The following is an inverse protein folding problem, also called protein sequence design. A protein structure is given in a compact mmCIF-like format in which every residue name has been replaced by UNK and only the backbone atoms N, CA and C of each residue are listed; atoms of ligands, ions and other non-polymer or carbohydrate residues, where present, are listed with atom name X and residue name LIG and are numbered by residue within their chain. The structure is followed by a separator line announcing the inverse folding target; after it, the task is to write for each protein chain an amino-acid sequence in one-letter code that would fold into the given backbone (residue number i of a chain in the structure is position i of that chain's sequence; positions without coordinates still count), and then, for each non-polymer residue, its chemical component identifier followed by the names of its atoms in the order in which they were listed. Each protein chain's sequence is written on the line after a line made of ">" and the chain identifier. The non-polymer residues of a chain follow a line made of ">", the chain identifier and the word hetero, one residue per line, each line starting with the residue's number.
data_IF_286949794141
#
_entry.id   IF_286949794141
#
_cell.length_a   1.000
_cell.length_b   1.000
_cell.length_c   1.000
_cell.angle_alpha   90.00
_cell.angle_beta   90.00
_cell.angle_gamma   90.00
#
_symmetry.space_group_name_H-M   'P 1'
#
loop_
_entity.id
_entity.type
_entity.pdbx_description
1 polymer ?
#
# COMPACT_ATOMS: atom_id res chain seq x y z
N UNK A 1 -14.30 6.44 -14.32
CA UNK A 1 -13.79 6.94 -12.64
C UNK A 1 -13.31 5.86 -12.07
N UNK A 2 -11.82 6.17 -11.57
CA UNK A 2 -11.36 5.16 -10.99
C UNK A 2 -11.64 4.14 -10.16
N UNK A 3 -13.02 4.47 -9.69
CA UNK A 3 -13.87 3.47 -8.66
C UNK A 3 -14.42 2.47 -9.53
N UNK A 4 -14.65 2.44 -10.59
CA UNK A 4 -15.52 1.56 -12.04
C UNK A 4 -14.08 0.31 -11.92
N UNK A 5 -12.80 0.75 -12.19
CA UNK A 5 -11.66 -0.56 -12.35
C UNK A 5 -11.62 -1.60 -11.34
N UNK A 6 -11.55 -0.63 -9.60
CA UNK A 6 -11.53 -1.82 -8.50
C UNK A 6 -13.26 -2.71 -8.50
N UNK A 7 -14.50 -1.99 -8.77
CA UNK A 7 -15.41 -2.31 -9.00
C UNK A 7 -15.62 -3.63 -9.64
N UNK A 8 -14.68 -3.41 -11.12
CA UNK A 8 -14.82 -4.58 -12.49
C UNK A 8 -13.81 -5.80 -11.99
N UNK A 9 -12.98 -4.93 -11.15
CA UNK A 9 -11.84 -5.98 -10.16
C UNK A 9 -12.89 -7.15 -9.15
N UNK A 10 -13.62 -6.47 -8.41
CA UNK A 10 -14.64 -7.11 -7.50
C UNK A 10 -15.53 -7.57 -8.08
N UNK A 11 -15.97 -7.44 -9.69
CA UNK A 11 -16.60 -7.84 -10.05
C UNK A 11 -16.46 -9.59 -10.89
N UNK A 12 -15.24 -9.59 -10.33
CA UNK A 12 -14.32 -10.94 -11.16
C UNK A 12 -15.15 -12.42 -10.48
N UNK A 13 -15.06 -13.53 -11.14
CA UNK A 13 -15.64 -14.54 -9.77
C UNK A 13 -14.29 -14.72 -9.20
N UNK A 14 -15.02 -15.83 -7.98
CA UNK A 14 -14.03 -15.84 -6.63
C UNK A 14 -12.56 -16.92 -7.29
N UNK A 15 -12.84 -17.71 -8.36
CA UNK A 15 -11.86 -18.34 -8.79
C UNK A 15 -10.69 -17.65 -9.60
N UNK A 16 -11.32 -16.35 -10.18
CA UNK A 16 -10.36 -15.03 -10.36
C UNK A 16 -9.96 -14.82 -9.74
N UNK A 17 -10.35 -14.03 -8.86
CA UNK A 17 -9.99 -13.42 -7.65
C UNK A 17 -8.92 -13.96 -6.50
N UNK A 18 -8.84 -15.29 -6.67
CA UNK A 18 -8.36 -16.29 -5.58
C UNK A 18 -6.86 -16.36 -6.34
N UNK A 19 -6.71 -16.33 -8.14
CA UNK A 19 -5.74 -16.09 -8.72
C UNK A 19 -4.33 -14.93 -8.58
N UNK A 20 -5.36 -14.27 -8.22
CA UNK A 20 -4.33 -12.60 -8.40
C UNK A 20 -3.87 -12.73 -7.15
N UNK A 21 -2.54 -12.60 -7.42
CA UNK A 21 -1.52 -12.59 -6.44
C UNK A 21 -0.83 -11.26 -7.07
N UNK A 22 -0.99 -10.43 -7.56
CA UNK A 22 -0.15 -9.26 -8.20
C UNK A 22 -0.70 -8.43 -8.56
N UNK A 23 -0.68 -7.13 -7.84
CA UNK A 23 -1.39 -5.77 -8.15
C UNK A 23 -0.40 -4.40 -8.38
N UNK A 24 0.02 -4.26 -9.66
CA UNK A 24 0.41 -2.52 -9.70
C UNK A 24 -0.94 -1.63 -10.37
N UNK A 25 -0.75 -0.76 -9.57
CA UNK A 25 -1.27 0.34 -10.21
C UNK A 25 -0.23 1.41 -10.79
N UNK A 26 -0.38 0.92 -12.42
CA UNK A 26 0.79 1.78 -13.38
C UNK A 26 0.21 3.41 -13.73
N UNK A 27 0.53 3.75 -13.54
CA UNK A 27 0.58 5.49 -14.47
C UNK A 27 1.22 5.19 -15.59
N UNK A 28 0.37 5.06 -16.90
CA UNK A 28 0.58 5.18 -18.04
C UNK A 28 -0.19 6.11 -18.69
N UNK A 29 0.65 7.25 -18.95
CA UNK A 29 -0.03 8.44 -19.39
C UNK A 29 -0.02 8.03 -20.86
N UNK A 30 -0.68 7.66 -21.68
CA UNK A 30 -0.82 7.99 -23.51
C UNK A 30 -1.85 8.74 -23.54
N UNK A 31 -2.39 10.12 -23.08
CA UNK A 31 -2.79 10.70 -23.17
C UNK A 31 -3.43 12.31 -22.33
N UNK A 32 -2.87 13.28 -23.09
CA UNK A 32 -2.71 14.75 -22.27
C UNK A 32 -4.34 14.78 -21.58
N UNK A 33 -5.08 13.66 -21.42
CA UNK A 33 -6.80 14.29 -21.22
C UNK A 33 -7.04 13.01 -19.97
N UNK A 34 -6.22 11.56 -19.91
CA UNK A 34 -6.62 10.40 -18.95
C UNK A 34 -6.79 11.08 -17.42
N UNK A 35 -7.62 10.80 -16.60
CA UNK A 35 -7.75 11.61 -15.62
C UNK A 35 -7.62 9.55 -14.71
N UNK A 36 -7.13 9.15 -15.13
CA UNK A 36 -6.38 7.31 -14.46
C UNK A 36 -5.57 7.17 -13.17
N UNK A 37 -5.16 8.21 -12.44
CA UNK A 37 -4.38 8.23 -11.92
C UNK A 37 -4.25 7.42 -10.50
N UNK A 38 -3.41 6.76 -9.60
CA UNK A 38 -3.77 6.12 -8.42
C UNK A 38 -4.13 7.32 -7.65
N UNK A 39 -4.31 8.85 -8.34
CA UNK A 39 -4.64 9.75 -7.24
C UNK A 39 -5.88 9.75 -6.23
N UNK A 40 -6.94 9.07 -7.26
CA UNK A 40 -8.27 8.42 -6.75
C UNK A 40 -8.52 7.18 -5.89
N UNK A 41 -7.43 6.74 -5.60
CA UNK A 41 -7.06 5.41 -5.14
C UNK A 41 -7.60 6.17 -3.60
N UNK A 42 -8.75 5.28 -3.11
CA UNK A 42 -9.11 6.10 -1.30
C UNK A 42 -8.37 4.92 -0.70
N UNK A 43 -8.26 4.93 0.61
CA UNK A 43 -8.46 3.89 1.79
C UNK A 43 -9.62 3.31 1.58
N UNK A 44 -10.84 3.21 1.45
CA UNK A 44 -11.98 2.19 1.42
C UNK A 44 -12.07 1.53 0.23
N UNK A 45 -11.45 1.99 -1.19
CA UNK A 45 -11.03 1.23 -1.92
C UNK A 45 -10.14 0.26 -1.74
N UNK A 46 -8.90 0.40 -1.25
CA UNK A 46 -8.22 -0.24 -1.05
C UNK A 46 -8.09 -0.93 -0.08
N UNK A 47 -8.96 -0.95 1.39
CA UNK A 47 -9.58 -2.00 1.79
C UNK A 47 -10.31 -3.27 1.62
N UNK A 48 -11.29 -2.47 0.62
CA UNK A 48 -12.08 -3.69 -0.58
C UNK A 48 -11.50 -4.79 -1.21
N UNK A 49 -10.03 -3.87 -2.11
CA UNK A 49 -9.70 -4.90 -2.57
C UNK A 49 -8.76 -5.69 -1.62
N UNK A 50 -8.24 -5.43 -0.65
CA UNK A 50 -7.20 -6.40 -0.13
C UNK A 50 -8.34 -7.51 0.73
N UNK A 51 -9.79 -7.15 1.15
CA UNK A 51 -10.54 -7.84 1.47
C UNK A 51 -10.93 -9.02 0.57
N UNK A 52 -11.09 -8.58 -0.50
CA UNK A 52 -11.14 -9.81 -1.99
C UNK A 52 -10.05 -10.44 -2.45
N UNK A 53 -8.61 -9.46 -2.42
CA UNK A 53 -7.63 -10.39 -2.84
C UNK A 53 -6.68 -10.80 -1.96
N UNK A 54 -7.37 -11.81 -1.03
CA UNK A 54 -6.33 -12.23 0.48
C UNK A 54 -4.86 -12.95 0.27
N UNK A 55 -5.06 -13.68 -1.39
CA UNK A 55 -3.56 -14.15 -1.44
C UNK A 55 -2.91 -12.66 -2.77
N UNK A 56 -2.73 -12.05 -2.24
CA UNK A 56 -1.91 -11.00 -2.74
C UNK A 56 -0.46 -11.29 -2.09
N UNK A 57 0.55 -10.91 -3.13
CA UNK A 57 2.11 -11.40 -2.77
C UNK A 57 2.74 -9.77 -3.03
N UNK A 58 2.16 -9.07 -3.93
CA UNK A 58 2.85 -7.82 -4.57
C UNK A 58 1.71 -6.60 -4.72
N UNK A 59 1.85 -5.47 -3.58
CA UNK A 59 0.64 -4.44 -4.09
C UNK A 59 1.77 -3.18 -4.44
N UNK A 60 1.73 -2.95 -5.67
CA UNK A 60 2.33 -1.26 -5.86
C UNK A 60 1.41 -0.20 -6.56
N UNK A 61 1.41 0.63 -5.46
CA UNK A 61 0.74 2.06 -5.52
C UNK A 61 1.32 3.33 -5.84
N UNK A 62 2.02 3.46 -6.85
CA UNK A 62 2.97 4.84 -6.71
C UNK A 62 1.84 5.96 -7.35
N UNK A 63 1.99 6.84 -6.92
CA UNK A 63 0.94 8.36 -6.65
C UNK A 63 -0.45 8.18 -6.44
N UNK A 64 -0.13 7.22 -5.13
CA UNK A 64 -1.78 6.89 -4.14
C UNK A 64 -1.86 8.07 -3.14
N UNK A 65 -2.07 9.52 -3.64
CA UNK A 65 -1.50 10.32 -2.63
C UNK A 65 -3.16 10.05 -2.20
N UNK A 66 -4.14 9.64 -2.13
CA UNK A 66 -5.30 9.07 -0.95
C UNK A 66 -5.49 7.80 -0.26
N UNK A 67 -4.17 7.31 0.00
CA UNK A 67 -3.94 6.23 0.60
C UNK A 67 -3.32 6.31 1.85
N UNK A 68 -3.30 6.29 2.76
CA UNK A 68 -2.90 6.65 3.79
C UNK A 68 -2.82 5.29 5.57
N UNK A 69 -2.66 5.45 7.01
CA UNK A 69 -2.37 4.32 7.73
C UNK A 69 -3.65 3.12 7.43
N UNK A 70 -4.90 4.02 7.09
CA UNK A 70 -5.96 3.05 6.94
C UNK A 70 -5.69 1.70 5.81
N UNK A 71 -5.62 2.22 4.90
CA UNK A 71 -5.09 1.48 3.33
C UNK A 71 -3.73 0.76 3.79
N UNK A 72 -2.55 0.67 4.42
CA UNK A 72 -1.91 0.01 4.46
C UNK A 72 -1.92 -1.03 5.80
N UNK A 73 -2.62 -0.54 7.02
CA UNK A 73 -3.22 -1.46 7.38
C UNK A 73 -4.22 -2.53 7.11
N UNK A 74 -5.05 -2.03 6.36
CA UNK A 74 -5.64 -2.88 5.88
C UNK A 74 -5.25 -4.52 4.62
N UNK A 75 -4.36 -3.71 4.00
CA UNK A 75 -2.98 -4.35 3.10
C UNK A 75 -2.39 -5.39 3.70
N UNK A 76 -1.82 -4.82 4.86
CA UNK A 76 -0.93 -6.08 5.47
C UNK A 76 -1.83 -7.16 6.53
N UNK A 77 -3.07 -6.65 6.92
CA UNK A 77 -3.72 -7.65 7.57
C UNK A 77 -4.50 -8.24 7.28
N UNK A 78 -5.15 -8.08 5.72
CA UNK A 78 -5.99 -9.03 5.11
C UNK A 78 -5.11 -10.00 4.20
N UNK A 79 -4.20 -9.02 3.67
CA UNK A 79 -3.49 -10.21 2.70
C UNK A 79 -1.63 -10.84 3.45
N UNK A 80 -2.07 -12.25 4.13
CA UNK A 80 -0.50 -12.57 4.89
C UNK A 80 -0.03 -13.12 4.14
N UNK A 81 -0.13 -13.62 2.30
CA UNK A 81 1.28 -13.58 1.55
C UNK A 81 2.05 -12.52 1.25
N UNK A 82 1.72 -11.68 1.38
CA UNK A 82 2.32 -10.47 1.11
C UNK A 82 3.87 -10.23 1.19
N UNK A 83 4.14 -9.70 0.12
CA UNK A 83 6.13 -9.86 0.10
C UNK A 83 6.60 -8.61 -0.09
N UNK A 84 6.04 -7.79 -1.34
CA UNK A 84 5.99 -6.25 -1.50
C UNK A 84 4.80 -5.35 -1.25
N UNK A 85 5.13 -4.57 -0.45
CA UNK A 85 4.26 -3.52 -0.59
C UNK A 85 4.58 -1.88 -0.93
N UNK A 86 4.26 -1.44 -1.61
CA UNK A 86 4.51 0.00 -2.06
C UNK A 86 3.46 1.04 -1.58
N UNK A 87 3.49 2.11 -1.38
CA UNK A 87 2.86 2.95 -1.59
C UNK A 87 3.80 4.26 -1.44
N UNK A 88 3.60 5.01 -2.63
CA UNK A 88 4.27 6.26 -3.01
C UNK A 88 2.94 7.45 -3.16
N UNK A 89 3.53 8.67 -2.45
CA UNK A 89 2.67 10.04 -3.13
C UNK A 89 3.22 10.72 -4.46
N UNK A 90 2.72 11.02 -5.16
CA UNK A 90 3.35 11.26 -6.50
C UNK A 90 3.80 12.79 -6.39
N UNK A 91 4.69 13.11 -7.02
CA UNK A 91 5.41 14.08 -7.30
C UNK A 91 4.69 15.54 -7.51
N UNK A 92 3.21 15.77 -7.94
CA UNK A 92 2.90 16.87 -8.17
C UNK A 92 1.77 17.19 -6.81
N UNK A 93 1.61 16.22 -5.91
CA UNK A 93 0.53 16.54 -4.95
C UNK A 93 0.85 16.98 -3.67
N UNK A 94 0.69 18.22 -3.23
CA UNK A 94 0.46 18.84 -2.04
C UNK A 94 -0.22 17.95 -1.13
N UNK A 95 -0.53 17.14 -1.32
CA UNK A 95 -1.22 15.97 -0.75
C UNK A 95 -1.06 15.41 0.67
N UNK A 96 -1.58 15.76 1.65
CA UNK A 96 -0.70 14.91 3.56
C UNK A 96 -0.90 13.63 3.00
N UNK A 97 -0.57 12.63 1.72
CA UNK A 97 -0.52 11.65 2.61
C UNK A 97 0.18 11.31 3.20
N UNK A 98 -0.12 10.34 4.61
CA UNK A 98 1.20 10.28 5.80
C UNK A 98 0.89 8.75 6.38
N UNK A 99 1.49 8.21 5.68
CA UNK A 99 1.75 6.92 6.62
C UNK A 99 2.45 7.33 7.43
N UNK A 100 1.81 7.56 8.71
CA UNK A 100 2.63 7.60 10.23
C UNK A 100 3.15 6.66 11.10
N UNK A 101 3.74 6.85 11.90
CA UNK A 101 4.54 6.40 13.05
C UNK A 101 3.62 5.10 13.66
N UNK A 102 2.56 5.50 14.10
CA UNK A 102 0.89 4.94 14.07
C UNK A 102 0.79 3.52 13.68
N UNK A 103 0.78 3.67 12.13
CA UNK A 103 0.50 2.54 11.47
C UNK A 103 1.56 1.60 11.11
N UNK A 104 2.85 1.99 11.51
CA UNK A 104 4.02 1.52 11.80
C UNK A 104 4.08 0.62 13.41
N UNK A 105 3.63 1.24 13.90
CA UNK A 105 3.35 0.99 15.35
C UNK A 105 2.53 -0.50 15.70
N UNK A 106 1.10 -0.25 15.24
CA UNK A 106 0.18 -0.86 14.65
C UNK A 106 0.94 -2.48 14.31
N UNK A 107 1.09 -2.08 13.23
CA UNK A 107 2.43 -3.14 12.27
C UNK A 107 3.28 -4.12 13.13
N UNK A 108 4.25 -3.16 14.12
CA UNK A 108 4.78 -3.88 15.12
C UNK A 108 4.17 -4.68 15.81
N UNK A 109 2.86 -4.48 16.74
CA UNK A 109 2.49 -4.99 17.89
C UNK A 109 1.77 -5.98 17.22
N UNK A 110 1.41 -6.36 15.82
CA UNK A 110 0.49 -7.58 15.06
C UNK A 110 1.98 -8.14 14.11
N UNK A 111 2.73 -9.07 14.69
CA UNK A 111 3.54 -10.12 13.92
C UNK A 111 3.01 -11.08 13.05
N UNK A 112 1.73 -11.36 13.04
CA UNK A 112 0.84 -12.23 12.39
C UNK A 112 0.07 -11.14 11.17
N UNK A 113 0.25 -10.17 10.88
CA UNK A 113 0.23 -9.35 9.92
C UNK A 113 1.33 -9.33 8.55
N UNK A 114 0.63 -9.91 7.68
CA UNK A 114 2.10 -9.96 6.26
C UNK A 114 3.11 -10.86 6.99
N UNK A 115 3.62 -11.91 7.20
CA UNK A 115 5.04 -12.14 8.10
C UNK A 115 6.08 -12.84 7.21
N UNK A 116 5.52 -12.94 5.48
CA UNK A 116 6.25 -12.84 4.70
C UNK A 116 6.76 -11.77 4.13
N UNK A 117 6.52 -10.67 4.69
CA UNK A 117 6.52 -9.09 3.96
C UNK A 117 8.33 -9.30 3.59
N UNK A 118 9.04 -9.34 2.59
CA UNK A 118 10.24 -8.79 2.62
C UNK A 118 10.59 -7.39 2.26
N UNK A 119 9.73 -6.68 1.74
CA UNK A 119 9.81 -5.03 0.72
C UNK A 119 8.65 -4.52 0.84
N UNK A 120 9.30 -3.10 1.92
CA UNK A 120 8.28 -1.80 2.42
C UNK A 120 8.86 -0.56 1.46
N UNK A 121 8.12 -0.10 0.37
CA UNK A 121 8.08 1.10 -0.29
C UNK A 121 7.49 2.25 0.05
N UNK A 122 7.68 3.21 1.35
CA UNK A 122 6.81 4.36 1.83
C UNK A 122 7.92 5.70 1.78
N UNK A 123 6.78 6.92 1.47
CA UNK A 123 7.65 8.48 1.49
C UNK A 123 8.41 8.37 3.15
N UNK A 124 9.34 8.81 3.19
CA UNK A 124 10.21 9.35 4.07
C UNK A 124 9.26 10.32 4.89
N UNK A 125 8.96 10.55 6.02
CA UNK A 125 8.62 11.45 6.75
C UNK A 125 10.14 11.73 8.25
N UNK A 126 11.23 12.29 7.01
CA UNK A 126 12.44 12.35 7.85
C UNK A 126 12.07 13.56 9.67
N UNK A 127 11.22 14.44 9.45
CA UNK A 127 11.26 15.58 10.23
C UNK A 127 10.32 15.22 11.34
N UNK A 128 9.99 13.85 11.25
CA UNK A 128 8.84 12.87 12.13
C UNK A 128 9.87 11.89 12.99
N UNK A 129 10.01 12.23 14.68
CA UNK A 129 11.35 11.18 15.39
C UNK A 129 10.35 10.03 15.31
N UNK A 130 8.98 9.93 15.76
CA UNK A 130 8.38 8.87 16.00
C UNK A 130 8.19 7.89 14.84
N UNK A 131 8.01 8.70 13.37
CA UNK A 131 7.84 7.94 12.26
C UNK A 131 9.26 6.90 12.36
N UNK A 132 10.89 7.79 12.38
CA UNK A 132 11.48 7.05 12.14
C UNK A 132 12.08 5.91 13.39
N UNK A 133 11.71 6.02 15.09
CA UNK A 133 11.69 5.12 16.02
C UNK A 133 10.91 3.54 15.27
N UNK A 134 9.87 4.12 14.89
CA UNK A 134 8.93 2.87 14.55
C UNK A 134 9.24 2.14 13.17
N UNK A 135 9.62 2.95 12.56
CA UNK A 135 10.63 2.10 11.26
C UNK A 135 11.76 1.47 11.53
N UNK A 136 12.67 2.05 12.53
CA UNK A 136 13.83 1.23 13.03
C UNK A 136 13.24 -0.02 13.78
N UNK A 137 11.80 0.13 14.87
CA UNK A 137 11.30 -0.83 15.68
C UNK A 137 10.97 -2.08 14.75
N UNK A 138 10.28 -1.88 13.71
CA UNK A 138 9.83 -2.58 12.53
C UNK A 138 10.96 -3.64 11.61
N UNK A 139 11.78 -2.82 11.47
CA UNK A 139 13.33 -3.28 10.79
C UNK A 139 13.80 -4.48 11.60
N UNK A 140 13.96 -4.43 13.62
CA UNK A 140 14.28 -4.99 13.97
C UNK A 140 13.66 -6.19 14.57
N UNK A 141 12.07 -5.95 14.60
CA UNK A 141 11.61 -7.39 14.77
C UNK A 141 11.24 -7.88 13.78
N UNK A 142 11.46 -7.59 11.95
CA UNK A 142 10.82 -8.04 11.09
C UNK A 142 13.10 -8.18 10.60
N UNK A 143 13.67 -8.90 10.97
CA UNK A 143 15.35 -8.75 9.91
C UNK A 143 15.04 -8.78 8.61
N UNK A 144 14.29 -9.56 8.07
CA UNK A 144 13.59 -9.90 6.88
C UNK A 144 13.89 -9.02 5.84
N UNK A 145 13.21 -7.78 6.67
CA UNK A 145 11.93 -6.78 5.90
C UNK A 145 12.68 -5.67 5.46
N UNK A 146 12.88 -5.45 4.39
CA UNK A 146 13.62 -3.79 3.81
C UNK A 146 12.50 -3.10 4.00
N UNK A 147 12.89 -1.94 4.92
CA UNK A 147 12.22 -0.89 4.51
C UNK A 147 12.71 0.53 3.40
N UNK A 148 12.10 0.86 2.72
CA UNK A 148 12.68 1.91 1.69
C UNK A 148 11.92 3.15 1.75
N UNK A 149 12.49 3.79 2.28
CA UNK A 149 11.98 5.58 2.43
C UNK A 149 12.43 6.25 1.43
N UNK A 150 11.42 6.47 0.48
CA UNK A 150 11.87 7.28 -0.70
C UNK A 150 12.22 8.86 0.03
N UNK A 151 13.41 9.40 -0.89
CA UNK A 151 13.37 10.70 -0.51
C UNK A 151 12.40 11.72 -1.64
N UNK A 152 12.10 12.89 -1.06
CA UNK A 152 11.52 14.10 -2.28
C UNK A 152 12.95 14.64 -2.85
#
# INVERSE_FOLDING_TARGET
>A
MIFDHIDDILALPRQVLEKIWYFIFNFGDVGYDAKNGARDVTNEAIIRLAKALPNLRTVSLPSADKVGDEGFLALISNCPNLKLLEITPGSRSSSVTKITGKALDAFCAHLEWAPGLKQILIKNDESNKEFMKSVRELSKQREKLVVTLLKR
#
